data_IF_404478493182
#
_entry.id   IF_404478493182
#
_cell.length_a   1.000
_cell.length_b   1.000
_cell.length_c   1.000
_cell.angle_alpha   90.00
_cell.angle_beta   90.00
_cell.angle_gamma   90.00
#
_symmetry.space_group_name_H-M   'P 1'
#
loop_
_entity.id
_entity.type
_entity.pdbx_description
1 polymer ?
#
# COMPACT_ATOMS: atom_id res chain seq x y z
N UNK A 1 12.06 -11.98 0.68
CA UNK A 1 10.25 -11.64 0.88
C UNK A 1 10.11 -10.25 -0.02
N UNK A 2 10.92 -9.48 -0.88
CA UNK A 2 10.75 -7.92 -1.35
C UNK A 2 11.58 -7.91 -2.67
N UNK A 3 11.37 -7.57 -3.55
CA UNK A 3 11.78 -7.46 -4.80
C UNK A 3 11.40 -5.76 -4.88
N UNK A 4 12.20 -5.07 -5.67
CA UNK A 4 12.21 -3.64 -5.86
C UNK A 4 12.83 -2.66 -4.78
N UNK A 5 13.32 -1.41 -4.59
CA UNK A 5 13.92 -0.45 -3.95
C UNK A 5 13.29 -0.66 -2.55
N UNK A 6 14.28 -0.80 -1.96
CA UNK A 6 13.74 -0.26 -0.46
C UNK A 6 14.71 -0.41 0.17
N UNK A 7 14.93 0.43 1.70
CA UNK A 7 15.88 0.75 2.59
C UNK A 7 16.02 0.04 3.91
N UNK A 8 17.02 -0.95 4.51
CA UNK A 8 16.90 -2.21 4.77
C UNK A 8 16.83 -1.23 6.72
N UNK A 9 15.91 -1.53 7.32
CA UNK A 9 15.85 -1.09 8.71
C UNK A 9 16.07 -2.31 9.98
N UNK A 10 16.42 -1.70 11.19
CA UNK A 10 16.69 -3.03 12.35
C UNK A 10 15.41 -4.39 12.11
N UNK A 11 14.29 -3.73 12.01
CA UNK A 11 12.99 -4.12 12.24
C UNK A 11 11.61 -4.76 11.18
N UNK A 12 12.79 -4.78 9.27
CA UNK A 12 11.51 -4.50 8.68
C UNK A 12 12.26 -3.73 7.37
N UNK A 13 11.98 -3.12 6.09
CA UNK A 13 11.98 -2.76 5.01
C UNK A 13 11.42 -1.01 4.76
N UNK A 14 12.16 -0.54 4.85
CA UNK A 14 11.22 0.80 4.14
C UNK A 14 10.94 0.80 3.07
N UNK A 15 9.81 1.61 2.47
CA UNK A 15 9.37 1.37 0.91
C UNK A 15 8.79 2.90 0.61
N UNK A 16 9.24 3.33 -0.76
CA UNK A 16 7.93 3.73 -1.55
C UNK A 16 6.71 3.72 -2.01
N UNK A 17 5.91 4.11 -2.61
CA UNK A 17 5.20 3.64 -3.50
C UNK A 17 5.05 3.75 -4.98
N UNK A 18 4.40 3.46 -5.71
CA UNK A 18 4.47 2.91 -7.27
C UNK A 18 3.21 3.84 -7.70
N UNK A 19 2.30 3.71 -7.33
CA UNK A 19 1.17 4.58 -8.24
C UNK A 19 0.39 5.34 -6.35
N UNK A 20 -0.59 6.09 -7.19
CA UNK A 20 -1.31 6.81 -6.35
C UNK A 20 -2.90 7.20 -6.86
N UNK A 21 -3.74 7.16 -6.05
CA UNK A 21 -5.50 7.29 -7.06
C UNK A 21 -6.39 7.94 -5.48
N UNK A 22 -6.60 8.93 -6.24
CA UNK A 22 -7.18 9.60 -5.30
C UNK A 22 -8.96 9.07 -5.01
N UNK A 23 -9.66 8.43 -4.53
CA UNK A 23 -10.93 8.51 -4.00
C UNK A 23 -11.82 9.41 -3.95
N UNK A 24 -12.90 10.18 -5.06
CA UNK A 24 -13.58 11.14 -4.68
C UNK A 24 -14.17 10.74 -3.74
N UNK A 25 -14.81 11.95 -2.81
CA UNK A 25 -15.82 12.48 -1.86
C UNK A 25 -17.33 11.49 -2.13
N UNK A 26 -17.29 12.09 -3.34
CA UNK A 26 -18.46 11.52 -3.73
C UNK A 26 -18.84 10.22 -4.80
N UNK A 27 -17.57 9.23 -4.75
CA UNK A 27 -18.07 8.23 -4.96
C UNK A 27 -19.02 7.34 -3.81
N UNK A 28 -19.38 6.47 -4.65
CA UNK A 28 -20.21 5.07 -3.95
C UNK A 28 -18.88 3.90 -4.41
N UNK A 29 -18.76 3.25 -3.30
CA UNK A 29 -17.95 2.18 -3.62
C UNK A 29 -19.05 0.98 -3.36
N UNK A 30 -18.81 -0.18 -3.68
CA UNK A 30 -19.48 -1.46 -4.34
C UNK A 30 -18.74 -2.69 -3.49
N UNK A 31 -19.46 -3.43 -2.85
CA UNK A 31 -18.94 -4.48 -2.35
C UNK A 31 -20.47 -5.78 -1.95
N UNK A 32 -20.43 -6.46 -3.07
CA UNK A 32 -21.46 -7.43 -3.30
C UNK A 32 -21.48 -8.97 -3.26
N UNK A 33 -19.45 -9.15 -3.41
CA UNK A 33 -19.33 -10.88 -3.68
C UNK A 33 -19.02 -10.93 -5.78
N UNK A 34 -19.98 -10.45 -6.15
CA UNK A 34 -19.41 -10.19 -7.78
C UNK A 34 -18.15 -8.83 -7.55
N UNK A 35 -18.76 -7.90 -7.35
CA UNK A 35 -18.65 -6.23 -7.20
C UNK A 35 -17.54 -5.66 -6.39
N UNK A 36 -16.16 -5.19 -6.44
CA UNK A 36 -15.50 -5.00 -5.41
C UNK A 36 -14.56 -3.91 -6.01
N UNK A 37 -15.28 -2.53 -6.04
CA UNK A 37 -15.13 -1.53 -6.46
C UNK A 37 -15.34 -0.13 -5.70
N UNK A 38 -14.43 1.01 -6.17
CA UNK A 38 -14.83 2.14 -6.21
C UNK A 38 -14.15 3.07 -6.72
N UNK A 39 -14.88 4.24 -7.67
CA UNK A 39 -14.02 5.30 -8.35
C UNK A 39 -12.74 5.82 -7.75
N UNK A 40 -11.75 6.10 -8.81
CA UNK A 40 -10.28 6.34 -8.34
C UNK A 40 -9.70 7.07 -9.50
N UNK A 41 -9.23 8.31 -9.06
CA UNK A 41 -8.31 9.26 -10.16
C UNK A 41 -6.95 8.89 -10.21
N UNK A 42 -6.11 8.62 -11.25
CA UNK A 42 -5.33 8.67 -10.67
C UNK A 42 -4.00 9.95 -10.44
N UNK A 43 -3.49 9.99 -9.36
CA UNK A 43 -2.53 11.53 -9.34
C UNK A 43 -0.81 10.97 -9.86
N UNK A 44 -1.00 12.00 -10.51
CA UNK A 44 0.30 11.86 -11.61
C UNK A 44 1.73 12.86 -10.55
N UNK A 45 2.67 13.12 -10.55
CA UNK A 45 3.65 13.71 -9.75
C UNK A 45 3.64 15.32 -10.68
N UNK A 46 3.86 16.83 -10.21
CA UNK A 46 4.16 17.86 -10.34
C UNK A 46 5.77 18.08 -10.14
N UNK A 47 6.76 17.91 -11.17
CA UNK A 47 7.96 17.62 -11.11
C UNK A 47 8.14 16.29 -10.60
N UNK A 48 8.73 16.52 -9.08
CA UNK A 48 9.15 15.21 -8.34
C UNK A 48 8.68 15.12 -6.95
N UNK A 49 7.24 15.79 -7.15
CA UNK A 49 6.35 15.56 -6.19
C UNK A 49 4.95 15.47 -6.45
N UNK A 50 4.64 14.38 -5.40
CA UNK A 50 3.03 14.06 -5.23
C UNK A 50 2.50 15.42 -4.66
N UNK A 51 1.73 16.16 -4.87
CA UNK A 51 0.92 16.81 -3.84
C UNK A 51 -0.76 16.65 -4.19
N UNK A 52 -0.87 16.14 -2.76
CA UNK A 52 -2.07 15.66 -2.14
C UNK A 52 -3.00 16.57 -1.58
N UNK A 53 -4.20 16.91 -2.19
CA UNK A 53 -4.88 17.72 -0.87
C UNK A 53 -6.08 16.67 -0.09
N UNK A 54 -6.46 17.75 0.91
CA UNK A 54 -7.22 16.57 1.88
C UNK A 54 -8.36 15.92 1.17
N UNK A 55 -7.90 14.67 1.61
CA UNK A 55 -8.57 13.26 0.79
C UNK A 55 -8.26 11.98 1.00
N UNK A 56 -9.34 11.48 0.75
CA UNK A 56 -8.76 9.95 0.40
C UNK A 56 -8.02 9.65 -0.65
N UNK A 57 -6.86 8.46 -0.30
CA UNK A 57 -6.55 7.99 -1.32
C UNK A 57 -5.55 6.40 -1.11
N UNK A 58 -6.02 5.94 -2.46
CA UNK A 58 -5.14 4.53 -2.46
C UNK A 58 -3.78 4.68 -3.15
N UNK A 59 -2.88 4.06 -2.39
CA UNK A 59 -1.18 3.85 -3.17
C UNK A 59 -0.67 2.46 -2.83
N UNK A 60 -0.32 2.26 -3.75
CA UNK A 60 0.44 0.92 -4.16
C UNK A 60 1.51 1.17 -3.59
N UNK A 61 2.27 0.40 -2.88
CA UNK A 61 3.10 -0.03 -2.44
C UNK A 61 4.32 -0.45 -3.84
N UNK A 62 5.83 0.20 -3.22
CA UNK A 62 6.82 0.28 -4.37
C UNK A 62 7.43 -0.97 -4.87
N UNK A 63 7.20 -2.15 -4.11
CA UNK A 63 7.93 -3.27 -4.36
C UNK A 63 6.51 -4.15 -4.14
N UNK A 64 7.50 -5.11 -5.03
CA UNK A 64 6.72 -6.91 -4.75
C UNK A 64 7.12 -7.72 -3.82
N UNK A 65 5.69 -7.99 -2.63
CA UNK A 65 6.33 -8.47 -1.50
C UNK A 65 5.77 -10.49 -1.99
N UNK A 66 6.82 -10.95 -1.49
CA UNK A 66 6.14 -13.01 -1.12
C UNK A 66 6.13 -13.18 -0.17
N UNK A 67 4.85 -13.38 0.76
CA UNK A 67 5.33 -13.91 2.26
C UNK A 67 5.16 -15.43 2.05
N UNK A 68 6.31 -15.80 2.67
CA UNK A 68 6.60 -17.47 3.16
C UNK A 68 5.15 -18.20 3.80
N UNK A 69 5.19 -19.24 3.51
CA UNK A 69 3.86 -20.17 4.29
C UNK A 69 4.06 -20.06 5.84
N UNK A 70 6.24 -20.01 6.43
CA UNK A 70 5.86 -19.39 7.99
C UNK A 70 5.94 -17.49 8.29
N UNK A 71 4.88 -17.17 7.77
CA UNK A 71 5.15 -15.84 8.21
C UNK A 71 3.62 -15.04 7.64
N UNK A 72 3.76 -13.81 8.38
CA UNK A 72 2.72 -12.71 8.13
C UNK A 72 3.43 -11.35 7.68
N UNK A 73 2.78 -10.15 6.86
CA UNK A 73 3.24 -9.27 6.29
C UNK A 73 2.44 -8.27 7.09
N UNK A 74 3.22 -7.15 7.67
CA UNK A 74 2.03 -6.46 8.03
C UNK A 74 2.76 -4.80 7.22
N UNK A 75 1.83 -3.90 6.94
CA UNK A 75 2.26 -2.72 6.23
C UNK A 75 2.09 -1.50 7.43
N UNK A 76 3.11 -1.00 8.13
CA UNK A 76 2.85 0.01 8.71
C UNK A 76 3.54 1.44 7.93
N UNK A 77 2.66 3.10 8.50
CA UNK A 77 3.33 4.11 7.75
C UNK A 77 4.65 3.98 8.76
N UNK A 78 5.54 5.15 8.50
CA UNK A 78 6.67 5.28 8.38
C UNK A 78 6.41 6.33 9.92
N UNK A 79 7.15 6.67 11.10
CA UNK A 79 6.78 7.34 11.85
C UNK A 79 7.17 9.00 11.46
N UNK A 80 8.10 9.22 10.22
CA UNK A 80 7.69 10.86 10.19
C UNK A 80 6.39 11.00 9.23
N UNK A 81 5.78 10.13 8.42
CA UNK A 81 4.53 10.34 7.81
C UNK A 81 3.00 10.22 8.72
N UNK A 82 3.21 9.65 9.89
CA UNK A 82 2.69 9.91 11.09
C UNK A 82 2.56 11.00 11.54
N UNK A 83 3.87 11.59 11.97
CA UNK A 83 3.86 12.92 12.41
C UNK A 83 3.88 14.11 11.80
N UNK A 84 3.54 13.83 10.57
CA UNK A 84 3.35 15.08 9.64
C UNK A 84 0.88 14.74 9.35
N UNK A 85 0.88 14.20 10.55
CA UNK A 85 -0.22 14.31 10.35
C UNK A 85 -1.54 13.48 9.24
N UNK A 86 -0.84 12.68 8.24
CA UNK A 86 -1.08 11.87 7.71
C UNK A 86 -1.56 10.54 7.72
N UNK A 87 -2.94 10.33 7.89
CA UNK A 87 -3.08 8.71 8.80
C UNK A 87 -3.45 7.57 7.61
N UNK A 88 -2.67 6.66 7.86
CA UNK A 88 -2.61 5.70 7.10
C UNK A 88 -3.79 4.64 7.91
N UNK A 89 -5.01 3.98 6.84
CA UNK A 89 -5.72 3.44 7.47
C UNK A 89 -5.10 1.63 8.24
N UNK A 90 -6.02 1.05 8.66
CA UNK A 90 -5.86 -0.56 9.22
C UNK A 90 -5.39 -1.12 8.00
N UNK A 91 -4.37 -1.93 8.37
CA UNK A 91 -3.73 -2.69 6.99
C UNK A 91 -4.51 -4.10 7.50
N UNK A 92 -5.32 -4.91 6.53
CA UNK A 92 -5.28 -6.35 6.37
C UNK A 92 -4.09 -7.00 6.48
N UNK A 93 -3.74 -7.85 6.67
CA UNK A 93 -2.63 -9.26 7.19
C UNK A 93 -2.08 -9.30 5.66
N UNK A 94 -0.80 -9.44 5.24
CA UNK A 94 -0.76 -10.12 4.11
C UNK A 94 -0.26 -11.71 4.47
N UNK A 95 -1.23 -12.30 4.32
CA UNK A 95 -1.43 -14.06 4.75
C UNK A 95 -0.31 -14.34 3.96
N UNK A 96 0.30 -15.64 4.54
CA UNK A 96 0.97 -16.54 4.01
C UNK A 96 0.56 -16.75 2.84
N UNK A 97 1.95 -17.09 1.49
CA UNK A 97 1.46 -17.51 0.42
C UNK A 97 1.06 -16.17 -0.16
N UNK A 98 0.63 -15.24 0.16
CA UNK A 98 0.17 -13.83 -0.25
C UNK A 98 1.73 -13.50 -1.24
N UNK A 99 1.41 -13.39 -2.51
CA UNK A 99 2.43 -12.40 -3.27
C UNK A 99 1.48 -11.35 -4.66
N UNK A 100 2.59 -9.84 -4.44
CA UNK A 100 1.71 -9.12 -5.23
C UNK A 100 2.21 -7.76 -4.31
N UNK A 101 1.95 -6.29 -5.07
CA UNK A 101 2.06 -5.26 -4.59
C UNK A 101 0.96 -4.41 -3.92
N UNK A 102 0.45 -5.17 -2.77
CA UNK A 102 -0.24 -4.76 -2.12
C UNK A 102 -0.40 -2.84 -2.13
N UNK A 103 -1.70 -2.63 -2.20
CA UNK A 103 -2.39 -1.22 -2.07
C UNK A 103 -2.71 -0.56 -0.51
N UNK A 104 -2.48 0.34 -0.25
CA UNK A 104 -2.78 0.68 1.13
C UNK A 104 -3.67 2.04 1.33
N UNK A 105 -4.75 2.36 1.96
CA UNK A 105 -5.25 3.49 2.28
C UNK A 105 -5.09 4.62 3.17
N UNK A 106 -4.32 5.95 2.39
CA UNK A 106 -4.02 7.08 3.27
C UNK A 106 -5.22 7.65 3.21
N UNK A 107 -5.49 8.87 4.27
CA UNK A 107 -6.08 9.97 4.89
C UNK A 107 -5.33 11.15 4.76
N UNK A 108 -5.89 12.44 4.19
CA UNK A 108 -5.09 13.43 4.16
C UNK A 108 -5.99 14.47 4.80
N UNK A 109 -5.78 14.89 6.01
CA UNK A 109 -7.10 14.98 6.97
C UNK A 109 -6.43 16.78 6.99
N UNK A 110 -5.47 17.09 6.18
CA UNK A 110 -4.91 18.59 6.43
C UNK A 110 -5.16 19.12 5.10
N UNK A 111 -4.40 20.58 4.54
CA UNK A 111 -5.19 21.26 3.39
C UNK A 111 -4.51 20.66 2.21
N UNK A 112 -3.08 20.21 2.39
CA UNK A 112 -1.97 19.36 1.74
C UNK A 112 -0.86 18.69 1.79
N UNK A 113 -0.69 17.75 1.78
CA UNK A 113 0.67 17.04 1.79
C UNK A 113 1.45 16.30 0.26
N UNK A 114 2.71 17.61 0.65
CA UNK A 114 3.82 17.17 -0.46
C UNK A 114 4.79 16.35 0.02
N UNK A 115 5.08 15.34 -1.25
CA UNK A 115 6.15 14.56 -0.94
C UNK A 115 6.78 13.85 -1.85
N UNK A 116 8.16 14.13 -1.75
CA UNK A 116 8.82 13.56 -3.13
C UNK A 116 8.54 12.28 -4.01
N UNK A 117 8.72 12.01 -5.15
CA UNK A 117 8.02 10.79 -5.20
C UNK A 117 9.27 9.38 -4.96
N UNK A 118 10.23 10.06 -4.44
CA UNK A 118 11.56 8.97 -3.91
C UNK A 118 11.78 8.71 -2.27
N UNK A 119 10.61 9.42 -1.50
CA UNK A 119 10.47 9.30 -0.38
C UNK A 119 9.84 8.06 0.05
N UNK A 120 10.32 7.55 1.22
CA UNK A 120 9.60 5.64 1.90
C UNK A 120 8.54 6.43 2.25
N UNK A 121 7.31 5.31 2.27
CA UNK A 121 5.97 5.79 2.60
C UNK A 121 5.43 4.97 3.72
N UNK A 122 6.28 3.67 3.93
CA UNK A 122 5.78 2.86 4.61
C UNK A 122 6.74 1.98 5.24
N UNK A 123 6.87 0.95 6.55
CA UNK A 123 7.77 0.54 6.76
C UNK A 123 7.01 -1.14 6.74
N UNK A 124 7.75 -1.87 6.12
CA UNK A 124 7.40 -3.38 6.35
C UNK A 124 7.45 -4.06 7.27
N UNK A 125 7.10 -4.71 7.34
CA UNK A 125 7.53 -6.23 9.11
C UNK A 125 6.89 -7.52 8.36
N UNK A 126 7.43 -8.15 9.00
CA UNK A 126 7.77 -9.86 8.31
C UNK A 126 7.46 -10.75 9.79
N UNK A 127 6.37 -11.14 10.43
CA UNK A 127 6.71 -11.85 11.22
C UNK A 127 6.81 -13.66 11.18
N UNK A 128 7.47 -14.40 11.40
CA UNK A 128 7.34 -15.62 11.41
C UNK A 128 6.40 -16.04 12.46
N UNK A 129 5.59 -17.42 12.16
CA UNK A 129 4.94 -18.33 12.83
C UNK A 129 5.65 -19.30 13.22
N UNK A 130 5.49 -19.79 14.15
CA UNK A 130 6.51 -21.23 15.16
C UNK A 130 6.58 -22.29 13.69
N UNK A 131 5.36 -22.33 12.65
CA UNK A 131 5.16 -23.01 11.81
C UNK A 131 4.64 -22.66 10.68
N UNK A 132 5.19 -23.40 9.50
CA UNK A 132 4.15 -22.97 8.37
C UNK A 132 2.74 -23.35 8.47
N UNK A 133 1.61 -22.25 7.92
CA UNK A 133 0.30 -22.29 7.81
C UNK A 133 0.15 -23.54 6.69
N UNK A 134 -0.68 -24.39 7.27
CA UNK A 134 -1.72 -25.44 6.18
C UNK A 134 -2.61 -24.60 5.19
N UNK A 135 -2.75 -23.25 5.36
CA UNK A 135 -3.57 -22.74 4.20
C UNK A 135 -3.14 -21.66 3.79
N UNK A 136 -2.55 -21.51 2.69
CA UNK A 136 -2.00 -20.13 1.62
C UNK A 136 -3.38 -19.33 1.46
N UNK A 137 -3.10 -17.79 1.47
CA UNK A 137 -3.69 -17.33 0.76
C UNK A 137 -4.11 -17.32 -1.34
N UNK A 138 -5.26 -17.58 -1.62
CA UNK A 138 -5.61 -17.59 -2.26
C UNK A 138 -6.88 -16.69 -3.00
N UNK A 139 -6.51 -15.60 -2.53
CA UNK A 139 -8.01 -14.60 -2.38
C UNK A 139 -7.61 -13.78 -3.77
N UNK A 140 -8.75 -12.75 -3.83
CA UNK A 140 -9.32 -11.59 -5.02
C UNK A 140 -7.70 -11.07 -5.35
N UNK A 141 -6.70 -10.90 -4.63
CA UNK A 141 -5.52 -9.89 -4.41
C UNK A 141 -4.07 -10.90 -4.65
N UNK A 142 -4.39 -12.24 -4.85
CA UNK A 142 -2.93 -12.57 -5.62
C UNK A 142 -2.41 -12.18 -7.08
N UNK A 143 -1.07 -12.03 -6.59
CA UNK A 143 -0.31 -11.36 -8.29
C UNK A 143 -1.11 -10.33 -8.33
N UNK A 144 -1.59 -9.11 -7.19
CA UNK A 144 -1.60 -7.92 -7.87
C UNK A 144 -0.75 -7.50 -8.18
N UNK A 145 -0.56 -6.40 -9.24
CA UNK A 145 0.82 -5.42 -9.80
C UNK A 145 -0.04 -3.74 -10.25
N UNK A 146 1.01 -3.41 -10.40
CA UNK A 146 0.53 -1.59 -11.13
C UNK A 146 -0.30 -2.13 -12.51
N UNK A 147 -1.47 -1.30 -12.39
CA UNK A 147 -2.15 -1.05 -13.53
C UNK A 147 -1.02 -0.50 -14.69
N UNK A 148 -1.28 -1.10 -16.01
CA UNK A 148 -0.44 -0.47 -16.86
C UNK A 148 -1.01 0.75 -17.18
N UNK A 149 -0.97 1.77 -17.58
CA UNK A 149 -1.53 3.18 -17.99
C UNK A 149 -2.30 2.60 -18.84
N UNK A 150 -3.59 2.73 -19.38
CA UNK A 150 -4.41 2.70 -20.19
C UNK A 150 -4.13 3.41 -21.16
N UNK A 151 -4.13 2.41 -22.57
CA UNK A 151 -3.62 3.70 -23.35
C UNK A 151 -4.36 4.47 -23.99
#
# INVERSE_FOLDING_TARGET
>A
CAKGNYKLQPNGIEVGVSEVWRIPTDSTAIFDGKQREVCKEKVTTHGDFYILDRGTYEVRVGVKVKIPANCVGLCLPRSTINRLGIIKSETALWDSGYEGFGTQTIHVPIKQFKIHKDENWFQLIFISNESPSELLYEGHWQNEAPKRPFP
#
